data_IF_211969556034
#
_entry.id   IF_211969556034
#
_cell.length_a   1.000
_cell.length_b   1.000
_cell.length_c   1.000
_cell.angle_alpha   90.00
_cell.angle_beta   90.00
_cell.angle_gamma   90.00
#
_symmetry.space_group_name_H-M   'P 1'
#
loop_
_entity.id
_entity.type
_entity.pdbx_description
1 polymer ?
#
# COMPACT_ATOMS: atom_id res chain seq x y z
N UNK A 1 -16.95 12.23 10.52
CA UNK A 1 -15.85 12.09 9.17
C UNK A 1 -16.52 10.63 8.67
N UNK A 2 -16.83 10.20 7.56
CA UNK A 2 -17.62 9.25 6.35
C UNK A 2 -15.66 8.92 6.09
N UNK A 3 -15.20 7.97 6.64
CA UNK A 3 -14.23 6.95 6.18
C UNK A 3 -14.62 5.37 6.71
N UNK A 4 -13.82 4.53 5.49
CA UNK A 4 -13.75 3.25 6.36
C UNK A 4 -12.37 2.37 5.44
N UNK A 5 -12.26 1.63 6.32
CA UNK A 5 -10.98 0.69 5.75
C UNK A 5 -10.86 -0.34 5.01
N UNK A 6 -10.14 -0.47 4.24
CA UNK A 6 -10.10 -1.79 2.92
C UNK A 6 -8.50 -2.52 3.33
N UNK A 7 -8.79 -3.73 3.83
CA UNK A 7 -7.53 -4.12 4.47
C UNK A 7 -7.58 -5.62 2.94
N UNK A 8 -6.06 -5.59 2.36
CA UNK A 8 -5.88 -6.43 1.68
C UNK A 8 -4.66 -7.16 2.21
N UNK A 9 -4.40 -7.08 3.72
CA UNK A 9 -3.73 -8.53 4.40
C UNK A 9 -4.69 -9.46 4.31
N UNK A 10 -3.86 -10.63 4.04
CA UNK A 10 -4.48 -12.15 4.23
C UNK A 10 -4.03 -12.44 5.55
N UNK A 11 -5.52 -13.09 6.05
CA UNK A 11 -4.99 -13.61 7.61
C UNK A 11 -4.65 -15.41 6.90
N UNK A 12 -3.78 -15.80 6.72
CA UNK A 12 -3.34 -17.15 6.72
C UNK A 12 -1.82 -16.87 6.32
N UNK A 13 -1.06 -18.32 7.04
CA UNK A 13 0.36 -18.52 7.72
C UNK A 13 0.66 -19.38 6.40
N UNK A 14 0.34 -19.78 5.35
CA UNK A 14 0.57 -20.02 4.05
C UNK A 14 0.48 -19.18 2.37
N UNK A 15 1.83 -19.26 2.14
CA UNK A 15 2.78 -18.75 0.94
C UNK A 15 1.82 -18.58 -0.45
N UNK A 16 0.44 -19.03 0.13
CA UNK A 16 -0.59 -18.92 -1.12
C UNK A 16 -1.35 -17.67 -1.44
N UNK A 17 -0.98 -16.33 -0.86
CA UNK A 17 -1.02 -14.85 -0.94
C UNK A 17 -1.30 -14.11 -2.53
N UNK A 18 -0.16 -14.95 -2.98
CA UNK A 18 0.68 -13.80 -3.94
C UNK A 18 -0.62 -13.98 -4.95
N UNK A 19 -1.68 -15.03 -5.43
CA UNK A 19 -2.78 -14.28 -6.23
C UNK A 19 -4.27 -14.23 -5.76
N UNK A 20 -4.06 -14.53 -4.71
CA UNK A 20 -5.81 -13.64 -3.82
C UNK A 20 -5.77 -12.08 -3.84
N UNK A 21 -4.88 -11.54 -4.15
CA UNK A 21 -4.40 -10.19 -4.36
C UNK A 21 -5.51 -9.52 -5.76
N UNK A 22 -5.78 -10.35 -6.44
CA UNK A 22 -6.67 -10.06 -7.43
C UNK A 22 -8.47 -10.38 -7.08
N UNK A 23 -8.75 -11.05 -6.59
CA UNK A 23 -9.55 -10.78 -5.92
C UNK A 23 -10.18 -10.27 -5.29
N UNK A 24 -8.96 -9.32 -4.00
CA UNK A 24 -9.47 -8.33 -2.98
C UNK A 24 -9.38 -7.39 -4.21
N UNK A 25 -9.03 -7.05 -5.45
CA UNK A 25 -9.24 -5.79 -5.95
C UNK A 25 -10.13 -5.88 -7.15
N UNK A 26 -10.71 -6.71 -7.24
CA UNK A 26 -12.51 -6.96 -7.42
C UNK A 26 -12.94 -6.74 -6.38
N UNK A 27 -12.75 -7.12 -5.43
CA UNK A 27 -13.95 -6.98 -4.48
C UNK A 27 -13.38 -5.12 -4.11
N UNK A 28 -12.69 -4.44 -3.85
CA UNK A 28 -12.07 -3.32 -3.60
C UNK A 28 -12.51 -2.36 -4.85
N UNK A 29 -13.19 -2.68 -6.02
CA UNK A 29 -13.52 -2.14 -6.99
C UNK A 29 -14.76 -2.19 -6.79
N UNK A 30 -15.61 -3.37 -6.71
CA UNK A 30 -16.68 -3.30 -6.17
C UNK A 30 -18.06 -2.38 -5.06
N UNK A 31 -16.98 -2.26 -4.22
CA UNK A 31 -16.76 -1.41 -2.93
C UNK A 31 -16.77 0.00 -3.52
N UNK A 32 -15.86 0.47 -4.43
CA UNK A 32 -15.18 1.51 -4.44
C UNK A 32 -16.05 2.05 -5.29
N UNK A 33 -17.26 1.33 -6.23
CA UNK A 33 -18.69 1.80 -7.39
C UNK A 33 -19.74 1.93 -6.07
N UNK A 34 -20.07 1.20 -4.95
CA UNK A 34 -21.18 1.30 -4.37
C UNK A 34 -21.10 2.21 -2.97
N UNK A 35 -20.36 2.46 -2.61
CA UNK A 35 -20.21 3.78 -1.74
C UNK A 35 -20.28 4.80 -2.22
N UNK A 36 -20.75 6.01 -1.67
CA UNK A 36 -20.83 7.71 -1.86
C UNK A 36 -19.39 7.69 -2.24
N UNK A 37 -19.07 8.44 -3.17
CA UNK A 37 -17.73 9.61 -3.32
C UNK A 37 -17.19 10.64 -2.52
N UNK A 38 -18.09 10.60 -1.47
CA UNK A 38 -17.89 11.58 -0.10
C UNK A 38 -17.40 10.77 1.12
N UNK A 39 -16.85 9.72 0.83
CA UNK A 39 -16.17 8.45 1.64
C UNK A 39 -14.47 8.29 1.19
N UNK A 40 -13.92 8.51 2.30
CA UNK A 40 -12.57 8.21 1.62
C UNK A 40 -12.36 7.28 2.37
N UNK A 41 -11.60 5.97 1.72
CA UNK A 41 -10.85 4.89 1.58
C UNK A 41 -9.51 4.57 2.12
N UNK A 42 -9.09 3.94 3.53
CA UNK A 42 -7.87 4.14 3.69
C UNK A 42 -7.39 2.59 3.57
N UNK A 43 -6.27 2.09 2.81
CA UNK A 43 -6.18 0.61 2.06
C UNK A 43 -5.23 0.49 3.18
N UNK A 44 -4.91 -0.63 3.70
CA UNK A 44 -4.02 -1.13 4.48
C UNK A 44 -3.50 -2.60 4.21
N UNK A 45 -2.69 -3.37 4.22
CA UNK A 45 -1.71 -4.24 3.78
C UNK A 45 -1.52 -4.85 2.53
N UNK A 46 -0.56 -2.86 1.91
CA UNK A 46 -0.33 -3.18 0.55
C UNK A 46 1.53 -3.10 0.70
N UNK A 47 2.28 -4.25 -0.24
CA UNK A 47 3.20 -4.62 -0.16
C UNK A 47 4.24 -4.04 -1.43
N UNK A 48 3.75 -3.16 -2.21
CA UNK A 48 4.33 -2.91 -3.90
C UNK A 48 3.55 -1.57 -4.41
N UNK A 49 4.36 -0.47 -4.61
CA UNK A 49 3.83 0.37 -5.57
C UNK A 49 3.41 0.35 -6.68
N UNK A 50 3.17 -0.92 -7.67
CA UNK A 50 2.59 -1.56 -8.63
C UNK A 50 1.61 -1.78 -8.11
N UNK A 51 0.92 -2.36 -6.79
CA UNK A 51 -0.52 -2.65 -6.48
C UNK A 51 -1.29 -1.03 -5.89
N UNK A 52 -0.30 -0.44 -5.68
CA UNK A 52 -0.97 1.22 -5.12
C UNK A 52 -1.50 1.65 -6.65
N UNK A 53 -0.79 1.76 -7.90
CA UNK A 53 -0.96 2.24 -8.83
C UNK A 53 -2.62 1.60 -9.98
N UNK A 54 -2.41 0.19 -9.28
CA UNK A 54 -3.48 -0.27 -10.13
C UNK A 54 -5.04 0.11 -8.85
N UNK A 55 -4.92 0.55 -7.65
CA UNK A 55 -5.81 0.69 -6.64
C UNK A 55 -6.09 2.39 -7.50
N UNK A 56 -5.27 3.09 -7.41
CA UNK A 56 -5.35 4.99 -8.11
C UNK A 56 -6.26 4.77 -9.07
N UNK A 57 -5.69 3.97 -9.91
CA UNK A 57 -6.34 3.48 -11.85
C UNK A 57 -7.87 3.42 -11.24
N UNK A 58 -7.96 2.45 -10.72
CA UNK A 58 -9.82 2.09 -10.15
C UNK A 58 -10.21 3.13 -9.39
N UNK A 59 -9.54 3.70 -8.10
CA UNK A 59 -10.23 4.96 -7.28
C UNK A 59 -10.86 6.36 -7.92
N UNK A 60 -10.26 6.51 -9.24
CA UNK A 60 -10.56 7.79 -10.26
C UNK A 60 -10.65 8.64 -8.79
N UNK A 61 -11.85 9.79 -8.64
CA UNK A 61 -11.78 11.04 -7.49
C UNK A 61 -12.25 11.03 -6.53
N UNK A 62 -12.04 9.34 -6.06
CA UNK A 62 -12.07 8.99 -4.64
C UNK A 62 -11.02 9.50 -4.01
N UNK A 63 -11.56 10.20 -3.00
CA UNK A 63 -10.22 9.78 -1.67
C UNK A 63 -9.16 8.70 -1.15
N UNK A 64 -8.73 8.52 -1.47
CA UNK A 64 -7.78 7.05 -1.00
C UNK A 64 -6.66 7.59 -0.48
N UNK A 65 -6.69 6.80 0.63
CA UNK A 65 -5.30 6.88 1.94
C UNK A 65 -4.36 5.84 1.98
N UNK A 66 -2.52 5.60 1.98
CA UNK A 66 -2.54 4.24 1.95
C UNK A 66 -1.85 3.88 3.36
N UNK A 67 -1.52 2.61 4.05
CA UNK A 67 -0.98 2.16 5.09
C UNK A 67 0.26 1.45 4.79
N UNK A 68 1.53 2.49 4.73
CA UNK A 68 2.47 1.94 4.47
C UNK A 68 3.22 0.53 5.32
N UNK A 69 2.63 -0.40 5.15
CA UNK A 69 2.76 -1.58 6.08
C UNK A 69 4.22 -2.39 5.37
N UNK A 70 4.49 -2.23 4.22
CA UNK A 70 5.78 -2.92 4.15
C UNK A 70 6.75 -2.12 4.22
N UNK A 71 7.00 -0.79 4.44
CA UNK A 71 8.15 -0.22 4.90
C UNK A 71 8.03 -0.87 6.40
N UNK A 72 7.54 -1.07 7.06
CA UNK A 72 7.60 -1.48 8.75
C UNK A 72 8.45 -2.95 8.13
N UNK A 73 7.83 -3.59 7.41
CA UNK A 73 7.90 -5.35 7.28
C UNK A 73 9.65 -5.50 6.81
N UNK A 74 9.50 -4.53 5.59
CA UNK A 74 11.36 -4.58 5.08
C UNK A 74 12.25 -4.15 5.85
N UNK A 75 11.90 -2.71 7.12
CA UNK A 75 12.21 -2.49 7.98
C UNK A 75 12.83 -3.61 8.97
N UNK A 76 11.92 -4.51 9.48
CA UNK A 76 12.36 -5.47 10.47
C UNK A 76 13.04 -6.73 9.73
N UNK A 77 13.13 -6.41 8.64
CA UNK A 77 14.07 -7.66 7.57
C UNK A 77 15.16 -6.83 7.42
N UNK A 78 15.36 -5.46 7.64
CA UNK A 78 16.90 -4.85 7.32
C UNK A 78 16.83 -4.77 6.09
N UNK A 79 15.61 -4.64 5.18
CA UNK A 79 15.80 -4.03 3.67
C UNK A 79 15.21 -2.67 3.40
N UNK A 80 16.05 -1.95 2.26
CA UNK A 80 16.43 -0.85 1.93
C UNK A 80 15.48 -1.36 0.93
N UNK A 81 13.94 -0.54 0.86
CA UNK A 81 13.08 -0.70 -0.70
C UNK A 81 13.86 0.04 -2.04
N UNK A 82 14.26 1.25 -1.26
CA UNK A 82 14.72 1.80 -2.39
C UNK A 82 16.12 1.40 -3.30
N UNK A 83 16.97 0.55 -2.47
CA UNK A 83 18.37 -0.04 -3.05
C UNK A 83 18.31 -1.45 -3.18
N UNK A 84 17.36 -2.00 -3.17
CA UNK A 84 16.42 -3.52 -3.18
C UNK A 84 17.48 -4.08 -2.52
N UNK A 85 18.15 -4.03 -1.67
CA UNK A 85 18.94 -5.32 -1.07
C UNK A 85 18.92 -5.06 0.92
N UNK A 86 19.54 -5.86 1.69
CA UNK A 86 19.65 -5.72 2.83
C UNK A 86 20.82 -5.31 2.79
N UNK A 87 20.74 -3.98 4.47
CA UNK A 87 21.28 -3.12 4.69
C UNK A 87 22.71 -4.13 5.63
N UNK A 88 22.92 -3.35 6.38
CA UNK A 88 24.35 -3.66 7.31
C UNK A 88 23.59 -3.50 8.32
N UNK A 89 23.70 -4.58 8.97
CA UNK A 89 23.15 -5.14 10.77
C UNK A 89 23.61 -3.59 11.67
N UNK A 90 24.55 -3.11 11.07
CA UNK A 90 24.49 -1.87 12.39
C UNK A 90 23.76 -1.26 12.24
N UNK A 91 23.45 -0.92 10.78
CA UNK A 91 21.87 0.19 10.45
C UNK A 91 20.50 -0.25 11.46
N UNK A 92 20.07 0.63 11.93
CA UNK A 92 19.24 0.76 13.37
C UNK A 92 17.91 0.64 12.14
N UNK A 93 17.07 -0.87 12.57
CA UNK A 93 15.43 -0.86 11.67
C UNK A 93 14.80 0.43 12.16
N UNK A 94 14.93 1.42 12.62
CA UNK A 94 13.92 2.94 12.61
C UNK A 94 14.58 3.51 11.27
N UNK A 95 15.74 3.79 11.20
CA UNK A 95 16.40 4.37 10.35
C UNK A 95 15.51 3.73 9.31
N UNK A 96 15.68 2.54 8.86
CA UNK A 96 15.56 1.67 7.55
C UNK A 96 14.20 2.30 7.86
N UNK A 97 13.02 1.67 8.41
CA UNK A 97 11.84 1.94 8.34
C UNK A 97 11.57 3.53 8.18
N UNK A 98 12.01 4.59 8.65
CA UNK A 98 12.24 6.43 8.10
C UNK A 98 12.35 6.15 6.30
N UNK A 99 13.59 5.53 6.29
CA UNK A 99 13.96 5.60 4.69
C UNK A 99 12.97 4.92 3.36
N UNK A 100 12.37 3.49 4.10
CA UNK A 100 11.35 2.75 3.47
C UNK A 100 10.20 3.62 3.18
N UNK A 101 9.72 4.53 4.42
CA UNK A 101 8.13 5.26 4.64
C UNK A 101 8.76 6.33 3.31
N UNK A 102 9.67 7.16 3.51
CA UNK A 102 9.53 8.44 2.35
C UNK A 102 9.64 7.69 1.36
N UNK A 103 10.34 6.80 0.80
CA UNK A 103 10.75 6.19 -0.41
C UNK A 103 8.90 5.85 -0.83
N UNK A 104 8.59 4.80 0.08
CA UNK A 104 7.10 4.52 -0.61
C UNK A 104 5.78 6.20 -0.53
N UNK A 105 6.24 6.75 0.26
CA UNK A 105 5.28 8.32 0.64
C UNK A 105 5.61 8.93 -1.18
N UNK A 106 7.03 9.30 -1.63
CA UNK A 106 6.98 10.15 -2.44
C UNK A 106 6.34 9.04 -3.96
N UNK A 107 6.93 8.03 -4.19
CA UNK A 107 5.92 7.22 -4.99
C UNK A 107 4.47 7.09 -4.84
N UNK A 108 4.00 7.06 -3.86
CA UNK A 108 2.60 7.26 -3.45
C UNK A 108 1.62 8.57 -4.03
N UNK A 109 2.42 9.90 -3.80
CA UNK A 109 2.16 11.10 -4.60
C UNK A 109 2.56 10.78 -5.69
N UNK A 110 3.52 10.96 -6.41
CA UNK A 110 3.74 10.56 -7.74
C UNK A 110 2.70 10.31 -8.48
N UNK A 111 2.36 9.10 -8.18
CA UNK A 111 1.32 8.32 -8.71
C UNK A 111 -0.17 8.80 -8.63
N UNK A 112 -0.41 9.36 -7.65
CA UNK A 112 -1.76 9.95 -7.00
C UNK A 112 -1.60 11.57 -7.98
N UNK A 113 -0.86 12.26 -8.28
CA UNK A 113 -0.66 13.28 -9.02
C UNK A 113 -1.06 12.57 -10.20
N UNK A 114 -0.44 11.52 -11.31
CA UNK A 114 -0.93 10.92 -11.95
C UNK A 114 -2.17 10.69 -12.14
N UNK A 115 -2.83 10.05 -11.48
CA UNK A 115 -4.48 9.20 -11.51
C UNK A 115 -5.68 9.98 -11.03
N UNK A 116 -4.69 10.77 -10.21
CA UNK A 116 -6.06 11.28 -9.09
C UNK A 116 -6.77 13.01 -9.86
N UNK A 117 -5.89 13.41 -10.81
CA UNK A 117 -6.44 14.93 -11.36
C UNK A 117 -6.90 14.64 -12.35
#
# INVERSE_FOLDING_TARGET
IKTIAFSFMNVDTKLKASNSWKHYLLGFKILNFKIPLDVEIVVAGISSVQRIEEILKISKNRKISFMHQAAWVNSRNGVSVKDKKQLDKSISKDYIFKNNLEFYTNEYNKLYEKYSK
#
